data_IF_779806659836
#
_entry.id   IF_779806659836
#
_cell.length_a   1.000
_cell.length_b   1.000
_cell.length_c   1.000
_cell.angle_alpha   90.00
_cell.angle_beta   90.00
_cell.angle_gamma   90.00
#
_symmetry.space_group_name_H-M   'P 1'
#
loop_
_entity.id
_entity.type
_entity.pdbx_description
1 polymer ?
#
# COMPACT_ATOMS: atom_id res chain seq x y z
N UNK A 1 -16.64 -24.14 -36.46
CA UNK A 1 -15.22 -23.13 -35.85
C UNK A 1 -15.25 -23.58 -34.40
N UNK A 2 -13.81 -24.08 -34.02
CA UNK A 2 -13.54 -24.00 -33.28
C UNK A 2 -13.12 -22.83 -31.63
N UNK A 3 -13.48 -23.23 -30.90
CA UNK A 3 -13.07 -22.27 -29.33
C UNK A 3 -12.20 -21.11 -29.71
N UNK A 4 -11.32 -21.63 -30.43
CA UNK A 4 -10.25 -20.42 -30.62
C UNK A 4 -9.84 -19.50 -31.68
N UNK A 5 -10.94 -19.46 -32.89
CA UNK A 5 -11.33 -18.98 -33.69
C UNK A 5 -12.16 -17.58 -33.05
N UNK A 6 -12.83 -18.25 -32.56
CA UNK A 6 -14.22 -16.97 -31.69
C UNK A 6 -13.48 -16.48 -30.56
N UNK A 7 -12.37 -16.97 -29.66
CA UNK A 7 -11.49 -15.85 -29.00
C UNK A 7 -10.51 -14.72 -29.64
N UNK A 8 -10.15 -15.02 -30.89
CA UNK A 8 -9.30 -14.05 -31.83
C UNK A 8 -10.92 -13.41 -32.20
N UNK A 9 -11.53 -13.70 -32.43
CA UNK A 9 -12.78 -12.79 -32.50
C UNK A 9 -13.26 -11.50 -31.76
N UNK A 10 -13.76 -11.63 -30.47
CA UNK A 10 -13.64 -11.25 -29.38
C UNK A 10 -12.64 -10.33 -29.01
N UNK A 11 -11.02 -10.74 -29.10
CA UNK A 11 -10.28 -9.95 -28.95
C UNK A 11 -10.12 -8.83 -29.79
N UNK A 12 -10.90 -9.10 -30.78
CA UNK A 12 -10.54 -8.48 -32.03
C UNK A 12 -11.92 -7.04 -32.05
N UNK A 13 -12.87 -7.12 -31.33
CA UNK A 13 -13.62 -6.47 -30.81
C UNK A 13 -13.31 -5.34 -30.26
N UNK A 14 -12.94 -6.00 -29.11
CA UNK A 14 -12.54 -5.37 -27.79
C UNK A 14 -11.31 -4.23 -28.02
N UNK A 15 -10.72 -4.54 -29.39
CA UNK A 15 -9.42 -4.21 -29.60
C UNK A 15 -8.88 -3.36 -31.10
N UNK A 16 -9.63 -2.80 -31.07
CA UNK A 16 -9.59 -1.96 -32.17
C UNK A 16 -8.17 -1.73 -32.77
N UNK A 17 -7.79 -2.33 -33.57
CA UNK A 17 -5.98 -2.82 -34.03
C UNK A 17 -5.19 -1.05 -33.97
N UNK A 18 -4.11 -2.59 -33.16
CA UNK A 18 -3.07 -2.14 -33.66
C UNK A 18 -1.61 -3.01 -32.96
N UNK A 19 -1.27 -3.63 -33.36
CA UNK A 19 -0.14 -4.56 -33.29
C UNK A 19 0.74 -4.28 -32.00
N UNK A 20 1.24 -4.73 -31.14
CA UNK A 20 2.82 -4.65 -30.37
C UNK A 20 2.51 -4.37 -29.28
N UNK A 21 2.76 -5.69 -28.42
CA UNK A 21 4.12 -5.32 -27.23
C UNK A 21 3.26 -5.35 -25.91
N UNK A 22 3.59 -6.56 -24.67
CA UNK A 22 3.59 -6.52 -23.35
C UNK A 22 2.59 -6.94 -22.30
N UNK A 23 2.92 -8.10 -22.20
CA UNK A 23 1.77 -8.94 -21.01
C UNK A 23 1.38 -7.97 -20.22
N UNK A 24 0.53 -8.20 -19.71
CA UNK A 24 -0.25 -8.21 -18.51
C UNK A 24 -0.80 -9.72 -17.83
N UNK A 25 -0.49 -9.81 -16.81
CA UNK A 25 -0.07 -10.90 -15.99
C UNK A 25 -1.38 -10.57 -15.36
N UNK A 26 -2.94 -11.26 -16.04
CA UNK A 26 -3.78 -11.08 -15.70
C UNK A 26 -4.18 -12.54 -14.93
N UNK A 27 -4.10 -12.94 -13.90
CA UNK A 27 -4.19 -14.06 -13.26
C UNK A 27 -5.76 -14.76 -13.58
N UNK A 28 -5.67 -14.99 -14.64
CA UNK A 28 -7.32 -15.92 -14.87
C UNK A 28 -7.50 -16.96 -14.03
N UNK A 29 -8.31 -17.36 -13.49
CA UNK A 29 -8.89 -18.77 -13.52
C UNK A 29 -9.44 -19.37 -14.42
N UNK A 30 -9.32 -20.30 -14.75
CA UNK A 30 -9.75 -21.63 -15.79
C UNK A 30 -11.13 -20.76 -16.57
N UNK A 31 -10.90 -19.72 -17.60
CA UNK A 31 -11.79 -19.40 -18.15
C UNK A 31 -12.38 -20.92 -19.05
N UNK A 32 -13.08 -21.80 -18.89
CA UNK A 32 -14.11 -22.47 -19.44
C UNK A 32 -14.43 -21.42 -21.01
N UNK A 33 -13.99 -22.56 -21.98
CA UNK A 33 -14.10 -21.63 -23.51
C UNK A 33 -15.74 -21.68 -23.49
N UNK A 34 -16.20 -20.30 -23.44
CA UNK A 34 -17.95 -20.23 -24.12
C UNK A 34 -17.99 -20.91 -25.74
N UNK A 35 -18.87 -21.68 -25.31
CA UNK A 35 -18.99 -22.69 -25.93
C UNK A 35 -20.61 -22.44 -27.09
N UNK A 36 -20.54 -21.34 -28.53
CA UNK A 36 -21.68 -20.47 -28.86
C UNK A 36 -22.47 -22.01 -29.80
N UNK A 37 -23.71 -22.08 -29.39
CA UNK A 37 -24.08 -22.92 -30.17
C UNK A 37 -24.33 -22.56 -31.89
N UNK A 38 -24.74 -23.93 -32.41
CA UNK A 38 -24.20 -23.94 -33.84
C UNK A 38 -25.57 -23.21 -34.62
N UNK A 39 -26.51 -22.73 -34.11
CA UNK A 39 -27.94 -21.58 -34.57
C UNK A 39 -27.19 -20.39 -34.38
N UNK A 40 -26.03 -20.34 -33.02
CA UNK A 40 -25.93 -18.57 -32.69
C UNK A 40 -24.67 -17.94 -33.82
N UNK A 41 -23.83 -19.53 -33.91
CA UNK A 41 -22.29 -19.25 -34.39
C UNK A 41 -22.70 -18.06 -35.66
N UNK A 42 -22.98 -18.84 -36.70
CA UNK A 42 -23.17 -17.97 -37.62
C UNK A 42 -23.92 -16.32 -37.85
N UNK A 43 -24.74 -16.43 -36.76
CA UNK A 43 -25.59 -14.68 -36.78
C UNK A 43 -24.36 -14.00 -35.97
N UNK A 44 -24.04 -14.08 -35.16
CA UNK A 44 -22.92 -13.57 -34.50
C UNK A 44 -21.88 -13.32 -35.16
N UNK A 45 -21.25 -13.88 -36.51
CA UNK A 45 -20.13 -13.41 -37.48
C UNK A 45 -20.39 -12.52 -38.52
N UNK A 46 -22.22 -12.80 -38.47
CA UNK A 46 -22.63 -11.48 -39.69
C UNK A 46 -22.81 -10.37 -39.06
N UNK A 47 -23.19 -10.61 -37.77
CA UNK A 47 -23.13 -9.11 -36.76
C UNK A 47 -22.12 -8.28 -36.58
N UNK A 48 -20.67 -9.61 -36.47
CA UNK A 48 -19.12 -9.00 -36.51
C UNK A 48 -18.62 -8.25 -37.98
N UNK A 49 -19.68 -9.02 -38.91
CA UNK A 49 -18.90 -8.08 -40.22
C UNK A 49 -19.43 -7.01 -40.33
N UNK A 50 -20.82 -6.92 -40.14
CA UNK A 50 -21.58 -5.60 -40.33
C UNK A 50 -21.19 -4.33 -39.23
N UNK A 51 -20.83 -4.66 -38.04
CA UNK A 51 -20.07 -4.37 -36.79
C UNK A 51 -18.74 -3.58 -37.75
N UNK A 52 -17.76 -4.01 -38.01
CA UNK A 52 -16.67 -3.79 -38.87
C UNK A 52 -17.16 -2.78 -39.82
N UNK A 53 -17.97 -3.19 -40.63
CA UNK A 53 -18.58 -2.01 -41.86
C UNK A 53 -19.22 -0.98 -41.23
N UNK A 54 -19.25 -0.58 -39.31
CA UNK A 54 -20.26 0.70 -38.88
C UNK A 54 -21.30 0.21 -39.19
N UNK A 55 -22.06 -0.96 -39.93
CA UNK A 55 -23.61 -0.95 -40.34
C UNK A 55 -24.07 -1.39 -38.63
N UNK A 56 -23.98 -0.73 -37.72
CA UNK A 56 -24.70 -0.97 -36.42
C UNK A 56 -26.04 -1.15 -36.21
N UNK A 57 -26.93 -0.47 -37.05
CA UNK A 57 -28.36 -1.08 -37.14
C UNK A 57 -28.49 -2.22 -37.75
N UNK A 58 -28.15 -2.68 -39.03
CA UNK A 58 -28.02 -4.25 -39.43
C UNK A 58 -27.41 -5.30 -38.67
N UNK A 59 -26.28 -4.51 -37.97
CA UNK A 59 -25.23 -5.06 -36.87
C UNK A 59 -26.80 -5.97 -35.60
N UNK A 60 -27.03 -5.35 -35.22
CA UNK A 60 -28.26 -4.91 -34.00
C UNK A 60 -29.31 -6.05 -34.11
N UNK A 61 -30.14 -5.66 -35.66
CA UNK A 61 -31.04 -6.88 -36.10
C UNK A 61 -30.57 -8.22 -36.00
N UNK A 62 -28.91 -8.69 -36.76
CA UNK A 62 -28.92 -10.24 -36.68
C UNK A 62 -28.64 -10.55 -35.17
N UNK A 63 -27.90 -9.70 -34.58
CA UNK A 63 -28.23 -10.11 -32.67
C UNK A 63 -29.28 -10.07 -32.27
N UNK A 64 -30.61 -9.36 -32.64
CA UNK A 64 -31.70 -10.06 -32.43
C UNK A 64 -32.27 -11.04 -32.58
N UNK A 65 -31.68 -11.33 -34.11
CA UNK A 65 -32.22 -13.13 -34.54
C UNK A 65 -31.33 -14.26 -34.14
N UNK A 66 -30.11 -13.62 -33.48
CA UNK A 66 -29.15 -14.51 -32.51
C UNK A 66 -30.08 -15.28 -30.80
N UNK A 67 -30.21 -13.80 -30.60
CA UNK A 67 -30.83 -13.92 -29.50
C UNK A 67 -32.32 -14.78 -29.03
N UNK A 68 -33.58 -14.39 -30.37
CA UNK A 68 -34.36 -15.62 -30.62
C UNK A 68 -33.99 -16.96 -31.21
N UNK A 69 -33.15 -17.24 -31.23
CA UNK A 69 -32.62 -18.42 -31.15
C UNK A 69 -31.57 -19.32 -30.61
N UNK A 70 -31.35 -18.58 -29.07
CA UNK A 70 -30.20 -19.10 -28.54
C UNK A 70 -30.73 -20.19 -27.24
N UNK A 71 -30.05 -20.66 -27.23
CA UNK A 71 -29.96 -22.04 -26.52
C UNK A 71 -29.25 -22.33 -24.93
N UNK A 72 -28.31 -21.59 -25.23
CA UNK A 72 -27.19 -21.62 -23.78
C UNK A 72 -27.21 -19.98 -22.55
N UNK A 73 -26.66 -20.26 -22.03
CA UNK A 73 -26.30 -19.58 -20.71
C UNK A 73 -25.20 -18.47 -22.01
N UNK A 74 -23.78 -19.17 -22.37
CA UNK A 74 -22.94 -18.64 -22.71
C UNK A 74 -23.81 -17.95 -24.32
N UNK A 75 -24.45 -18.12 -25.07
CA UNK A 75 -24.97 -17.88 -26.37
C UNK A 75 -25.68 -16.31 -25.54
N UNK A 76 -26.31 -16.26 -24.34
CA UNK A 76 -26.78 -14.30 -23.93
C UNK A 76 -25.61 -13.78 -23.52
N UNK A 77 -24.63 -14.26 -23.15
CA UNK A 77 -23.61 -13.29 -22.69
C UNK A 77 -22.76 -13.03 -23.48
N UNK A 78 -22.48 -13.60 -24.74
CA UNK A 78 -22.26 -13.37 -25.81
C UNK A 78 -22.39 -12.51 -26.67
N UNK A 79 -24.16 -12.63 -26.91
CA UNK A 79 -24.91 -11.71 -27.61
C UNK A 79 -25.04 -10.87 -27.01
N UNK A 80 -25.41 -10.52 -25.29
CA UNK A 80 -25.43 -9.16 -24.55
C UNK A 80 -24.15 -8.32 -24.72
N UNK A 81 -22.94 -8.61 -24.82
CA UNK A 81 -21.58 -8.10 -24.95
C UNK A 81 -21.04 -7.78 -26.73
N UNK A 82 -21.81 -8.21 -27.60
CA UNK A 82 -21.70 -7.21 -28.91
C UNK A 82 -22.70 -6.66 -29.24
N UNK A 83 -24.10 -6.24 -28.14
CA UNK A 83 -24.96 -5.65 -28.08
C UNK A 83 -24.28 -3.95 -27.49
N UNK A 84 -23.38 -4.50 -26.31
CA UNK A 84 -23.41 -3.30 -25.38
C UNK A 84 -21.97 -2.79 -26.40
N UNK A 85 -20.86 -3.66 -26.89
CA UNK A 85 -20.08 -3.21 -28.03
C UNK A 85 -20.57 -1.98 -29.54
N UNK A 86 -21.97 -2.86 -29.71
CA UNK A 86 -22.78 -1.90 -30.95
C UNK A 86 -23.04 -0.61 -29.77
N UNK A 87 -23.56 -0.55 -28.97
CA UNK A 87 -24.20 0.45 -27.79
C UNK A 87 -22.91 1.60 -27.91
N UNK A 88 -21.67 1.21 -27.30
CA UNK A 88 -21.01 2.41 -27.25
C UNK A 88 -20.39 2.34 -28.26
N UNK A 89 -20.06 1.90 -29.74
CA UNK A 89 -19.42 2.28 -31.20
C UNK A 89 -20.36 2.87 -32.23
N UNK A 90 -21.87 2.89 -31.60
CA UNK A 90 -22.99 4.00 -32.12
C UNK A 90 -23.02 4.61 -31.09
N UNK A 91 -22.78 5.05 -30.02
CA UNK A 91 -23.09 6.32 -29.03
C UNK A 91 -22.37 7.47 -29.63
N UNK A 92 -23.87 8.34 -29.89
CA UNK A 92 -23.45 10.09 -30.64
C UNK A 92 -22.33 10.69 -29.67
N UNK A 93 -21.12 11.30 -29.59
CA UNK A 93 -20.09 11.11 -28.69
C UNK A 93 -20.58 12.67 -28.32
N UNK A 94 -21.30 13.47 -29.13
CA UNK A 94 -21.56 14.73 -28.65
C UNK A 94 -23.19 14.84 -27.75
N UNK A 95 -23.82 13.56 -27.26
CA UNK A 95 -24.39 13.54 -26.09
C UNK A 95 -23.56 12.75 -25.02
N UNK A 96 -24.35 13.02 -23.49
CA UNK A 96 -23.73 12.76 -22.65
C UNK A 96 -23.19 11.05 -22.46
N UNK A 97 -23.97 9.92 -22.64
CA UNK A 97 -23.98 9.12 -22.79
C UNK A 97 -22.41 8.46 -23.61
N UNK A 98 -22.79 9.26 -24.90
CA UNK A 98 -21.77 8.76 -25.97
C UNK A 98 -20.32 9.22 -25.72
N UNK A 99 -20.56 10.78 -25.03
CA UNK A 99 -18.79 11.09 -24.54
C UNK A 99 -18.30 9.90 -23.44
N UNK A 100 -19.49 9.62 -22.46
CA UNK A 100 -18.70 8.77 -21.37
C UNK A 100 -18.68 7.77 -22.04
N UNK A 101 -19.14 6.89 -22.76
CA UNK A 101 -18.93 5.60 -23.79
C UNK A 101 -17.43 5.78 -24.58
N UNK A 102 -17.35 7.32 -25.37
CA UNK A 102 -15.93 7.23 -25.80
C UNK A 102 -14.59 7.54 -25.02
N UNK A 103 -15.25 8.14 -23.90
CA UNK A 103 -14.07 8.06 -22.61
C UNK A 103 -13.33 7.18 -22.31
N UNK A 104 -14.58 6.22 -22.16
CA UNK A 104 -14.15 4.28 -22.02
C UNK A 104 -13.35 3.74 -22.80
N UNK A 105 -14.23 3.93 -24.10
CA UNK A 105 -13.43 3.43 -25.27
C UNK A 105 -11.95 3.49 -25.79
N UNK A 106 -11.77 5.04 -25.61
CA UNK A 106 -9.95 5.80 -25.33
C UNK A 106 -9.20 5.09 -24.13
N UNK A 107 -9.79 5.35 -23.43
CA UNK A 107 -8.99 4.49 -22.05
C UNK A 107 -8.62 2.75 -22.25
N UNK A 108 -9.23 1.96 -23.00
CA UNK A 108 -9.37 0.48 -23.08
C UNK A 108 -8.50 0.65 -24.48
N UNK A 109 -8.30 1.43 -25.15
CA UNK A 109 -7.75 1.87 -26.66
C UNK A 109 -5.89 2.65 -26.47
N UNK A 110 -5.70 2.57 -25.12
CA UNK A 110 -4.22 3.45 -24.27
C UNK A 110 -4.77 4.95 -25.36
N UNK A 111 -5.80 5.46 -25.45
CA UNK A 111 -5.53 7.25 -25.77
C UNK A 111 -5.48 7.59 -24.78
N UNK A 112 -4.58 7.68 -24.32
CA UNK A 112 -4.98 8.48 -22.29
C UNK A 112 -4.88 9.99 -22.41
N UNK A 113 -3.86 10.44 -23.90
CA UNK A 113 -4.15 11.94 -24.01
C UNK A 113 -5.37 12.56 -23.76
N UNK A 114 -6.07 11.61 -25.08
CA UNK A 114 -7.84 11.67 -25.42
C UNK A 114 -8.37 11.88 -24.06
N UNK A 115 -8.43 10.36 -23.18
CA UNK A 115 -8.80 10.55 -21.80
C UNK A 115 -9.00 11.62 -21.14
N UNK A 116 -7.68 12.18 -21.32
CA UNK A 116 -7.42 13.45 -20.61
C UNK A 116 -8.44 14.82 -20.73
N UNK A 117 -8.35 14.70 -22.17
CA UNK A 117 -9.02 15.91 -23.04
C UNK A 117 -10.30 15.79 -22.40
N UNK A 118 -10.69 14.44 -23.03
CA UNK A 118 -12.73 14.39 -22.74
C UNK A 118 -12.93 14.76 -21.49
N UNK A 119 -12.49 14.76 -20.58
CA UNK A 119 -12.38 15.10 -19.27
C UNK A 119 -13.42 16.37 -18.32
N UNK A 120 -12.76 17.56 -19.68
CA UNK A 120 -13.87 18.50 -19.38
C UNK A 120 -15.02 18.90 -19.88
N UNK A 121 -15.28 18.05 -21.02
CA UNK A 121 -16.50 17.62 -21.21
C UNK A 121 -17.31 17.07 -20.90
N UNK A 122 -17.14 15.83 -20.63
CA UNK A 122 -17.74 15.10 -19.33
C UNK A 122 -18.25 15.56 -18.25
N UNK A 123 -17.48 16.49 -17.65
CA UNK A 123 -17.25 18.03 -16.38
C UNK A 123 -18.46 18.71 -16.89
N UNK A 124 -18.50 19.46 -18.31
CA UNK A 124 -19.60 20.40 -18.22
C UNK A 124 -20.99 19.69 -18.68
N UNK A 125 -21.04 18.38 -19.10
CA UNK A 125 -22.22 17.61 -19.20
C UNK A 125 -22.91 17.05 -18.02
N UNK A 126 -21.99 17.21 -16.40
CA UNK A 126 -22.76 16.31 -15.47
C UNK A 126 -22.60 15.05 -15.53
N UNK A 127 -21.38 14.05 -16.39
CA UNK A 127 -21.38 12.70 -16.39
C UNK A 127 -20.32 12.73 -16.27
N UNK A 128 -19.52 12.99 -15.00
CA UNK A 128 -17.85 13.12 -14.79
C UNK A 128 -17.75 12.92 -13.21
N UNK A 129 -18.00 11.43 -13.16
CA UNK A 129 -18.07 11.04 -11.68
C UNK A 129 -16.86 10.69 -11.02
N UNK A 130 -16.87 10.15 -9.44
CA UNK A 130 -15.52 9.66 -8.62
C UNK A 130 -14.71 8.39 -9.82
N UNK A 131 -15.53 7.54 -10.42
CA UNK A 131 -14.85 6.34 -11.64
C UNK A 131 -14.09 7.39 -12.42
N UNK A 132 -15.19 8.11 -13.46
CA UNK A 132 -14.08 8.70 -14.48
C UNK A 132 -13.05 9.65 -14.10
N UNK A 133 -13.24 9.93 -12.75
CA UNK A 133 -12.04 11.12 -12.43
C UNK A 133 -10.32 10.07 -11.88
N UNK A 134 -11.16 8.90 -11.25
CA UNK A 134 -10.04 8.02 -10.95
C UNK A 134 -9.33 7.25 -12.32
N UNK A 135 -10.42 7.33 -13.60
CA UNK A 135 -9.58 6.68 -14.78
C UNK A 135 -8.57 8.39 -15.66
N UNK A 136 -9.04 9.50 -15.23
CA UNK A 136 -8.10 10.13 -15.47
C UNK A 136 -6.81 10.63 -14.93
N UNK A 137 -7.28 9.97 -13.58
CA UNK A 137 -5.60 9.85 -12.84
C UNK A 137 -4.80 8.95 -13.34
N UNK A 138 -5.36 8.22 -13.67
CA UNK A 138 -4.80 6.93 -14.14
C UNK A 138 -3.97 6.79 -15.74
N UNK A 139 -4.96 7.53 -16.66
CA UNK A 139 -4.50 8.03 -17.85
C UNK A 139 -3.07 9.34 -17.76
N UNK A 140 -3.18 9.94 -16.99
CA UNK A 140 -2.01 10.76 -16.81
C UNK A 140 -0.54 10.01 -16.37
N UNK A 141 -0.67 8.97 -15.28
CA UNK A 141 0.06 7.84 -15.10
C UNK A 141 0.70 7.30 -15.75
N UNK A 142 -0.48 6.84 -16.82
CA UNK A 142 0.08 5.69 -18.13
C UNK A 142 0.10 6.41 -19.34
N UNK A 143 -0.31 7.62 -19.44
CA UNK A 143 0.45 8.77 -20.33
C UNK A 143 2.12 9.22 -20.22
N UNK A 144 2.62 9.02 -18.95
CA UNK A 144 3.89 9.24 -18.50
C UNK A 144 4.00 10.45 -17.87
N UNK A 145 2.68 11.38 -17.59
CA UNK A 145 2.76 12.46 -16.95
C UNK A 145 2.95 12.25 -15.75
N UNK A 146 3.72 11.70 -14.98
CA UNK A 146 3.78 11.39 -13.61
C UNK A 146 3.39 12.94 -12.87
N UNK A 147 4.20 13.78 -13.28
CA UNK A 147 3.49 15.57 -12.51
C UNK A 147 2.24 15.61 -12.32
N UNK A 148 1.50 15.86 -13.97
CA UNK A 148 0.52 15.92 -14.08
C UNK A 148 -0.39 15.15 -13.00
N UNK A 149 -0.25 13.34 -13.10
CA UNK A 149 -0.95 13.02 -12.51
C UNK A 149 -0.77 13.12 -10.90
N UNK A 150 0.36 13.63 -10.34
CA UNK A 150 0.41 13.91 -8.71
C UNK A 150 -0.05 15.16 -8.79
N UNK A 151 -0.48 16.40 -9.59
CA UNK A 151 -1.63 17.74 -9.52
C UNK A 151 -2.87 16.95 -9.18
N UNK A 152 -3.31 16.41 -10.56
CA UNK A 152 -4.47 15.87 -10.42
C UNK A 152 -5.12 14.87 -9.30
N UNK A 153 -4.75 14.25 -8.92
CA UNK A 153 -4.61 13.15 -7.56
C UNK A 153 -5.48 14.05 -6.47
N UNK A 154 -4.34 15.34 -6.34
CA UNK A 154 -4.37 15.85 -5.02
C UNK A 154 -5.93 16.58 -5.60
N UNK A 155 -6.55 17.03 -6.35
CA UNK A 155 -8.13 17.51 -7.28
C UNK A 155 -9.15 16.27 -6.72
N UNK A 156 -9.07 15.41 -6.81
CA UNK A 156 -10.24 14.33 -6.78
C UNK A 156 -10.53 13.62 -5.06
N UNK A 157 -11.68 13.10 -5.74
CA UNK A 157 -12.06 12.32 -3.63
C UNK A 157 -10.49 11.80 -3.53
N UNK A 158 -10.44 11.84 -2.15
CA UNK A 158 -9.29 11.23 -1.13
C UNK A 158 -10.01 9.68 -0.93
N UNK A 159 -9.88 9.06 -1.57
CA UNK A 159 -10.25 7.33 -1.85
C UNK A 159 -9.26 6.67 -1.20
N UNK A 160 -8.68 5.29 -0.67
CA UNK A 160 -7.83 4.85 -0.56
C UNK A 160 -6.95 4.30 -2.08
N UNK A 161 -7.87 3.69 -2.96
CA UNK A 161 -7.67 3.82 -4.47
C UNK A 161 -6.60 5.15 -5.43
N UNK A 162 -7.65 6.45 -5.15
CA UNK A 162 -6.73 7.60 -4.93
C UNK A 162 -5.86 7.91 -4.43
N UNK A 163 -4.77 7.89 -3.42
CA UNK A 163 -4.13 7.82 -2.19
C UNK A 163 -3.19 6.47 -3.04
N UNK A 164 -3.50 5.81 -3.60
CA UNK A 164 -2.70 4.95 -3.59
C UNK A 164 -2.02 5.10 -5.05
N UNK A 165 -2.76 5.69 -6.11
CA UNK A 165 -2.76 5.72 -7.23
C UNK A 165 -1.40 7.36 -6.87
N UNK A 166 -1.65 8.46 -6.14
CA UNK A 166 -1.33 9.44 -5.53
C UNK A 166 0.71 9.32 -5.70
N UNK A 167 0.34 8.18 -4.51
CA UNK A 167 1.55 7.63 -4.15
C UNK A 167 2.52 6.97 -5.14
N UNK A 168 2.27 6.33 -6.14
CA UNK A 168 2.62 5.91 -7.41
C UNK A 168 2.93 6.90 -8.06
N UNK A 169 2.39 7.70 -8.48
CA UNK A 169 2.47 9.02 -9.40
C UNK A 169 3.52 9.57 -8.58
N UNK A 170 3.35 9.87 -7.44
CA UNK A 170 4.63 10.97 -6.27
C UNK A 170 6.00 10.06 -6.64
N UNK A 171 6.09 8.20 -6.52
CA UNK A 171 7.23 7.65 -6.50
C UNK A 171 7.69 8.32 -8.10
N UNK A 172 7.50 7.62 -9.15
CA UNK A 172 7.79 8.01 -10.56
C UNK A 172 8.07 9.71 -11.30
N UNK A 173 7.26 10.45 -9.96
CA UNK A 173 7.72 11.79 -10.52
C UNK A 173 9.10 12.59 -9.42
N UNK A 174 9.33 11.56 -8.72
CA UNK A 174 10.67 11.79 -7.59
C UNK A 174 10.19 13.20 -6.52
N UNK A 175 8.47 12.54 -6.26
CA UNK A 175 8.19 13.54 -5.72
C UNK A 175 7.79 12.87 -3.94
N UNK A 176 9.09 12.73 -3.34
CA UNK A 176 8.92 11.81 -2.08
C UNK A 176 8.30 12.66 -1.10
N UNK A 177 7.88 14.06 -1.12
CA UNK A 177 6.84 14.62 0.13
C UNK A 177 5.57 14.13 -0.12
N UNK A 178 5.15 14.52 -1.17
CA UNK A 178 3.43 13.80 -1.70
C UNK A 178 3.87 12.11 -1.90
N UNK A 179 4.60 11.65 -2.10
CA UNK A 179 4.35 9.90 -1.92
C UNK A 179 4.15 10.09 -0.24
N UNK A 180 5.02 10.56 0.75
CA UNK A 180 4.86 10.44 2.07
C UNK A 180 3.99 10.77 2.54
N UNK A 181 2.83 12.25 2.37
CA UNK A 181 1.71 12.71 3.00
C UNK A 181 0.88 11.50 2.45
N UNK A 182 0.96 10.92 1.11
CA UNK A 182 -0.24 9.76 0.61
C UNK A 182 -0.37 8.38 1.51
N UNK A 183 0.93 8.33 1.89
CA UNK A 183 0.92 6.94 2.56
C UNK A 183 0.43 7.06 4.39
N UNK A 184 0.98 8.40 4.68
CA UNK A 184 0.59 8.74 5.55
C UNK A 184 -1.35 9.07 6.38
N UNK A 185 -2.01 9.65 5.14
CA UNK A 185 -3.39 9.51 5.02
C UNK A 185 -3.82 8.33 5.18
N UNK A 186 -3.36 6.90 4.14
CA UNK A 186 -3.19 5.87 3.81
C UNK A 186 -3.48 5.14 5.35
N UNK A 187 -1.99 5.28 5.75
CA UNK A 187 -2.16 5.09 7.48
C UNK A 187 -3.00 5.55 8.45
N UNK A 188 -3.19 6.56 8.00
CA UNK A 188 -4.62 7.02 9.10
C UNK A 188 -5.77 6.45 9.18
N UNK A 189 -6.20 6.26 7.62
CA UNK A 189 -7.49 5.68 7.10
C UNK A 189 -7.59 4.28 7.48
N UNK A 190 -6.58 3.13 7.52
CA UNK A 190 -6.64 2.01 7.10
C UNK A 190 -5.55 1.52 8.31
N UNK A 191 -4.51 1.97 8.65
CA UNK A 191 -3.29 1.19 9.35
C UNK A 191 -3.12 -0.28 8.80
N UNK A 192 -2.98 -0.60 7.20
CA UNK A 192 -2.52 -2.15 6.55
C UNK A 192 -1.17 -1.85 6.80
N UNK A 193 -1.15 -3.09 6.91
CA UNK A 193 0.40 -3.38 6.83
C UNK A 193 1.41 -2.93 5.54
N UNK A 194 0.83 -2.90 4.43
CA UNK A 194 1.45 -2.65 3.20
C UNK A 194 1.88 -0.90 2.99
N UNK A 195 0.88 -0.25 3.82
CA UNK A 195 0.66 1.54 3.48
C UNK A 195 2.16 1.66 4.43
N UNK A 196 1.97 0.78 5.78
CA UNK A 196 3.31 0.88 6.83
C UNK A 196 4.74 0.73 6.11
N UNK A 197 4.75 -0.15 5.79
CA UNK A 197 5.78 -0.88 4.65
C UNK A 197 6.29 0.26 3.61
N UNK A 198 5.43 1.14 3.21
CA UNK A 198 5.82 1.71 2.35
C UNK A 198 6.46 3.29 2.62
N UNK A 199 5.74 3.27 4.03
CA UNK A 199 6.29 5.12 4.74
C UNK A 199 7.63 4.47 5.32
N UNK A 200 7.34 3.36 6.39
CA UNK A 200 8.91 3.22 6.89
C UNK A 200 9.71 3.28 5.97
N UNK A 201 9.75 2.76 4.33
CA UNK A 201 10.66 2.43 3.43
C UNK A 201 11.25 3.97 3.35
N UNK A 202 10.34 4.87 3.27
CA UNK A 202 10.66 6.21 3.29
C UNK A 202 11.58 6.63 4.20
N UNK A 203 10.92 6.71 5.67
CA UNK A 203 11.74 7.04 6.54
C UNK A 203 13.21 6.61 6.48
N UNK A 204 13.70 5.28 6.22
CA UNK A 204 14.63 4.54 6.17
C UNK A 204 15.61 5.52 5.06
N UNK A 205 15.58 6.07 4.09
CA UNK A 205 15.90 7.11 3.27
C UNK A 205 16.44 7.79 3.76
N UNK A 206 15.82 8.29 4.70
CA UNK A 206 16.23 10.14 5.43
C UNK A 206 17.43 9.78 5.77
N UNK A 207 18.79 11.15 5.51
CA UNK A 207 19.81 11.41 5.59
C UNK A 207 20.49 11.11 6.73
N UNK A 208 21.38 10.77 7.16
CA UNK A 208 21.93 10.59 8.77
C UNK A 208 21.13 10.09 9.95
N UNK A 209 20.31 9.13 9.55
CA UNK A 209 19.80 8.08 10.52
C UNK A 209 21.22 7.64 11.63
N UNK A 210 20.79 7.90 12.90
CA UNK A 210 21.31 7.40 13.75
C UNK A 210 21.04 5.73 13.56
N UNK A 211 21.73 5.02 14.61
CA UNK A 211 21.54 3.36 14.87
C UNK A 211 20.39 3.42 15.84
N UNK A 212 20.41 4.14 16.35
CA UNK A 212 18.63 4.29 17.33
C UNK A 212 17.75 4.79 16.17
N UNK A 213 17.74 5.88 15.37
CA UNK A 213 16.81 6.11 14.52
C UNK A 213 16.29 4.61 13.58
N UNK A 214 17.18 4.17 13.06
CA UNK A 214 17.08 2.55 12.34
C UNK A 214 16.24 1.79 13.17
N UNK A 215 16.89 1.71 14.66
CA UNK A 215 15.87 0.71 15.48
C UNK A 215 14.37 0.68 15.66
N UNK A 216 14.57 2.15 15.73
CA UNK A 216 13.13 2.89 15.85
C UNK A 216 12.12 2.63 14.65
N UNK A 217 12.66 2.27 13.62
CA UNK A 217 11.97 2.06 12.61
C UNK A 217 11.48 1.01 12.54
N UNK A 218 12.75 -0.28 12.63
CA UNK A 218 12.34 -1.53 12.64
C UNK A 218 11.83 -1.99 13.25
N UNK A 219 11.37 -1.44 14.90
CA UNK A 219 10.26 -1.45 16.24
C UNK A 219 9.14 -1.10 15.44
N UNK A 220 9.07 -0.12 15.05
CA UNK A 220 7.48 -0.24 13.86
C UNK A 220 7.39 -0.95 13.14
N UNK A 221 8.13 -1.46 12.00
CA UNK A 221 7.92 -2.61 11.44
C UNK A 221 7.33 -3.81 11.80
N UNK A 222 8.10 -4.21 13.09
CA UNK A 222 7.33 -4.84 14.23
C UNK A 222 5.79 -5.16 14.11
N UNK A 223 5.80 -4.13 15.40
CA UNK A 223 4.61 -3.13 16.01
C UNK A 223 3.37 -3.42 14.71
N UNK A 224 3.83 -2.53 13.90
CA UNK A 224 2.71 -2.38 12.46
C UNK A 224 2.20 -3.62 11.44
N UNK A 225 2.84 -4.94 11.92
CA UNK A 225 3.03 -6.03 10.86
C UNK A 225 3.28 -5.60 9.59
N UNK A 226 4.39 -4.96 9.08
CA UNK A 226 4.66 -4.99 8.25
C UNK A 226 6.42 -5.20 8.20
N UNK A 227 6.53 -6.39 8.59
CA UNK A 227 7.63 -7.10 8.51
C UNK A 227 8.04 -7.58 7.26
N UNK A 228 8.93 -7.87 6.53
CA UNK A 228 9.18 -8.14 5.40
C UNK A 228 9.57 -9.83 5.13
N UNK A 229 10.00 -10.50 6.37
CA UNK A 229 10.86 -11.47 6.46
C UNK A 229 11.45 -11.58 7.15
N UNK A 230 12.56 -13.19 7.08
CA UNK A 230 13.73 -13.25 7.59
C UNK A 230 15.10 -12.49 8.15
N UNK A 231 14.94 -11.47 6.93
CA UNK A 231 15.75 -10.57 7.47
C UNK A 231 15.69 -9.52 8.14
N UNK A 232 14.43 -8.91 8.18
CA UNK A 232 13.70 -7.95 9.23
C UNK A 232 14.08 -8.13 10.54
N UNK A 233 13.16 -9.52 11.03
CA UNK A 233 13.65 -10.24 12.21
C UNK A 233 14.85 -10.10 12.76
N UNK A 234 16.01 -10.68 11.81
CA UNK A 234 17.36 -10.74 12.09
C UNK A 234 17.86 -9.47 12.10
N UNK A 235 17.93 -8.57 11.38
CA UNK A 235 18.36 -7.05 11.43
C UNK A 235 17.49 -6.13 12.96
N UNK A 236 16.63 -6.74 13.16
CA UNK A 236 15.66 -5.88 14.36
C UNK A 236 16.38 -6.14 15.47
N UNK A 237 16.51 -7.82 15.61
CA UNK A 237 17.31 -8.49 16.90
C UNK A 237 18.75 -8.23 16.92
N UNK A 238 19.35 -8.14 15.88
CA UNK A 238 21.15 -7.68 15.60
C UNK A 238 20.98 -6.44 16.40
N UNK A 239 20.33 -5.66 15.78
CA UNK A 239 20.58 -3.68 16.60
C UNK A 239 20.61 -3.89 17.91
N UNK A 240 19.29 -4.59 18.49
CA UNK A 240 18.64 -4.79 20.05
C UNK A 240 19.74 -5.37 20.84
N UNK A 241 20.59 -6.32 20.13
CA UNK A 241 21.59 -6.98 20.93
C UNK A 241 22.89 -5.93 20.49
N UNK A 242 22.93 -5.58 19.84
CA UNK A 242 24.13 -4.46 19.79
C UNK A 242 23.99 -3.14 20.69
N UNK A 243 22.60 -2.61 21.00
CA UNK A 243 22.21 -1.97 22.15
C UNK A 243 22.57 -2.56 23.75
N UNK A 244 22.66 -3.93 23.63
CA UNK A 244 22.66 -4.70 25.12
C UNK A 244 20.88 -4.66 25.27
N UNK A 245 19.64 -5.10 24.62
CA UNK A 245 18.45 -5.06 24.68
C UNK A 245 18.23 -7.04 24.58
N UNK A 246 18.57 -7.13 25.00
CA UNK A 246 18.80 -8.56 25.01
C UNK A 246 17.32 -8.97 24.98
N UNK A 247 16.04 -8.97 26.29
CA UNK A 247 14.99 -9.46 25.82
C UNK A 247 14.18 -9.12 24.86
N UNK A 248 14.39 -8.13 24.52
CA UNK A 248 13.95 -7.10 23.13
C UNK A 248 14.20 -7.86 22.08
N UNK A 249 15.99 -8.71 21.97
CA UNK A 249 15.99 -9.34 21.32
C UNK A 249 15.25 -10.74 21.19
N UNK A 250 15.38 -11.47 22.21
CA UNK A 250 15.04 -12.42 22.29
C UNK A 250 13.04 -12.54 21.66
N UNK A 251 12.44 -11.63 22.02
CA UNK A 251 11.01 -11.24 22.12
C UNK A 251 10.55 -11.17 20.27
N UNK A 252 11.65 -10.40 20.04
CA UNK A 252 11.92 -10.46 17.96
C UNK A 252 11.95 -11.79 17.65
N UNK A 253 12.96 -12.63 18.05
CA UNK A 253 13.33 -13.53 17.80
C UNK A 253 12.55 -14.86 18.07
N UNK A 254 11.57 -14.83 18.88
CA UNK A 254 10.82 -15.23 19.45
C UNK A 254 9.55 -15.07 18.79
N UNK A 255 8.57 -14.35 18.17
CA UNK A 255 7.71 -13.72 17.35
C UNK A 255 8.00 -14.29 15.97
N UNK A 256 9.73 -14.28 15.15
CA UNK A 256 9.91 -14.59 14.13
C UNK A 256 9.69 -16.37 14.22
N UNK A 257 9.92 -16.82 14.85
CA UNK A 257 9.50 -18.38 15.36
C UNK A 257 8.39 -18.72 15.19
N UNK A 258 7.90 -18.00 15.54
CA UNK A 258 6.45 -18.73 15.92
C UNK A 258 5.41 -17.85 14.54
N UNK A 259 6.08 -16.74 13.88
CA UNK A 259 5.75 -17.20 12.45
C UNK A 259 6.10 -17.64 11.71
N UNK A 260 6.77 -18.75 11.75
CA UNK A 260 7.70 -19.77 10.60
C UNK A 260 8.82 -18.82 9.87
N UNK A 261 8.89 -17.65 10.41
CA UNK A 261 9.87 -17.19 9.10
C UNK A 261 11.64 -17.51 9.45
N UNK A 262 12.08 -17.85 11.03
CA UNK A 262 12.91 -17.72 11.62
C UNK A 262 12.91 -19.63 11.78
N UNK A 263 13.24 -20.31 10.44
CA UNK A 263 13.33 -22.13 11.13
C UNK A 263 14.70 -22.56 10.73
N UNK A 264 16.06 -21.88 10.57
CA UNK A 264 17.32 -22.40 10.36
C UNK A 264 17.81 -22.63 12.03
N UNK A 265 18.75 -23.08 11.81
CA UNK A 265 20.29 -23.37 12.87
C UNK A 265 20.46 -22.43 13.17
N UNK A 266 20.75 -21.48 12.84
CA UNK A 266 21.34 -19.99 12.61
C UNK A 266 20.67 -19.10 13.83
N UNK A 267 19.48 -19.32 13.00
CA UNK A 267 18.39 -18.34 13.67
C UNK A 267 18.23 -18.57 15.09
N UNK A 268 17.85 -20.47 15.21
CA UNK A 268 17.73 -20.57 16.38
C UNK A 268 18.72 -20.66 17.48
N UNK A 269 19.94 -20.51 16.95
CA UNK A 269 21.12 -20.51 17.76
C UNK A 269 21.44 -19.02 18.35
N UNK A 270 20.93 -18.24 17.40
CA UNK A 270 20.72 -16.93 17.97
C UNK A 270 19.63 -16.39 19.41
N UNK A 271 18.57 -17.08 18.66
CA UNK A 271 17.47 -17.23 19.94
C UNK A 271 18.15 -17.78 21.17
N UNK A 272 18.82 -18.97 21.29
CA UNK A 272 19.71 -19.40 22.32
C UNK A 272 20.26 -18.62 23.23
N UNK A 273 20.64 -18.01 22.76
CA UNK A 273 21.90 -16.76 22.93
C UNK A 273 21.20 -15.37 23.30
N UNK A 274 20.59 -15.17 22.54
CA UNK A 274 19.46 -13.86 22.93
C UNK A 274 18.79 -14.22 24.94
N UNK A 275 18.62 -15.80 24.73
CA UNK A 275 17.73 -15.87 26.28
C UNK A 275 18.69 -15.81 27.34
N UNK A 276 20.08 -16.13 27.13
CA UNK A 276 21.09 -16.61 28.18
C UNK A 276 21.22 -15.25 28.29
N UNK A 277 21.81 -14.36 27.41
CA UNK A 277 22.04 -12.57 27.71
C UNK A 277 20.61 -12.25 28.45
N UNK A 278 19.54 -12.28 28.19
CA UNK A 278 18.23 -12.12 28.82
C UNK A 278 18.40 -12.21 30.26
N UNK A 279 18.53 -13.04 30.29
CA UNK A 279 18.14 -14.02 31.85
C UNK A 279 19.43 -13.50 32.32
N UNK A 280 20.77 -12.84 32.08
CA UNK A 280 21.97 -12.19 32.79
C UNK A 280 21.64 -10.66 33.03
N UNK A 281 20.91 -10.19 31.73
CA UNK A 281 20.58 -8.26 32.35
C UNK A 281 19.97 -8.75 33.43
N UNK A 282 18.76 -9.71 33.69
CA UNK A 282 17.54 -9.63 34.40
C UNK A 282 17.68 -9.99 35.88
N UNK A 283 18.96 -10.56 36.03
CA UNK A 283 19.84 -11.16 37.24
C UNK A 283 20.21 -9.96 37.97
N UNK A 284 20.98 -8.71 37.05
CA UNK A 284 21.94 -7.76 37.48
C UNK A 284 20.61 -6.29 37.45
N UNK A 285 19.54 -6.85 37.07
CA UNK A 285 18.58 -5.03 36.85
C UNK A 285 18.36 -4.39 37.88
N UNK A 286 18.28 -4.90 38.78
CA UNK A 286 17.78 -4.24 40.67
C UNK A 286 19.34 -3.38 40.94
N UNK A 287 20.11 -4.19 40.73
CA UNK A 287 21.75 -3.58 40.88
C UNK A 287 22.12 -2.26 40.12
N UNK A 288 21.51 -2.81 38.68
CA UNK A 288 22.15 -1.57 37.69
C UNK A 288 21.17 -0.07 37.59
N UNK A 289 19.86 -0.68 38.13
CA UNK A 289 18.98 0.01 38.50
C UNK A 289 19.09 1.22 39.62
N UNK A 290 20.03 0.71 41.19
CA UNK A 290 20.34 1.28 42.20
C UNK A 290 21.35 2.61 41.22
N UNK A 291 22.42 1.78 40.80
CA UNK A 291 23.80 2.74 40.31
C UNK A 291 23.11 3.50 39.49
N UNK A 292 22.38 3.81 38.75
CA UNK A 292 21.54 4.63 37.75
C UNK A 292 20.74 5.62 38.53
N UNK A 293 20.02 5.58 39.12
CA UNK A 293 19.32 6.08 40.22
C UNK A 293 20.50 6.87 40.91
N UNK A 294 21.57 6.64 41.24
CA UNK A 294 22.57 7.69 41.99
C UNK A 294 23.75 8.02 41.29
N UNK A 295 23.77 7.90 40.07
CA UNK A 295 24.10 8.54 38.87
C UNK A 295 24.01 10.01 38.68
N UNK A 296 25.05 11.02 38.49
CA UNK A 296 24.31 12.08 38.14
C UNK A 296 23.80 12.64 37.09
N UNK A 297 23.99 12.00 35.62
CA UNK A 297 23.39 11.79 34.40
C UNK A 297 21.88 11.08 34.42
N UNK A 298 21.42 10.92 33.50
CA UNK A 298 20.13 9.99 33.31
C UNK A 298 19.98 9.48 32.16
N UNK A 299 20.91 9.14 31.64
CA UNK A 299 21.22 8.07 29.85
C UNK A 299 21.02 6.98 30.36
N UNK A 300 21.58 6.39 31.69
CA UNK A 300 21.76 4.98 31.89
C UNK A 300 19.96 4.39 32.44
N UNK A 301 19.05 5.38 32.89
CA UNK A 301 17.81 5.52 33.17
C UNK A 301 17.47 4.99 32.41
N UNK A 302 17.18 5.99 31.35
CA UNK A 302 16.57 6.24 29.69
C UNK A 302 16.96 4.60 29.48
N UNK A 303 18.01 3.95 29.26
CA UNK A 303 18.33 2.30 28.46
C UNK A 303 17.87 1.46 29.86
N UNK A 304 17.85 1.83 30.87
CA UNK A 304 17.29 0.61 31.69
C UNK A 304 15.68 0.43 31.53
N UNK A 305 14.62 1.80 31.09
CA UNK A 305 13.71 2.14 31.14
C UNK A 305 13.43 1.42 29.68
N UNK A 306 14.16 1.67 28.54
CA UNK A 306 14.07 0.93 27.45
C UNK A 306 14.56 -0.82 27.26
N UNK A 307 15.04 -1.52 28.23
CA UNK A 307 15.34 -2.42 28.15
C UNK A 307 13.93 -3.01 28.84
N UNK A 308 13.34 -2.10 29.91
CA UNK A 308 12.09 -3.01 30.54
C UNK A 308 10.65 -2.70 29.44
N UNK A 309 10.86 -1.91 28.86
CA UNK A 309 9.72 -1.90 27.54
C UNK A 309 10.05 -3.28 26.85
N UNK A 310 11.08 -3.63 26.69
CA UNK A 310 11.32 -4.98 25.66
C UNK A 310 11.22 -6.43 26.84
N UNK A 311 11.27 -6.25 27.65
CA UNK A 311 10.99 -6.91 28.81
C UNK A 311 9.30 -7.19 29.11
N UNK A 312 8.31 -6.24 28.30
CA UNK A 312 7.00 -6.11 28.86
C UNK A 312 6.85 -5.50 30.38
N UNK A 313 7.65 -4.65 30.90
CA UNK A 313 7.18 -3.90 32.15
C UNK A 313 7.57 -2.22 31.56
N UNK A 314 6.57 -2.49 30.71
CA UNK A 314 6.39 -0.69 30.29
C UNK A 314 5.62 -0.18 31.03
N UNK A 315 4.88 -0.13 31.88
CA UNK A 315 4.70 0.82 33.30
C UNK A 315 5.60 0.99 34.12
N UNK A 316 6.27 0.42 34.29
CA UNK A 316 7.76 0.54 35.37
C UNK A 316 8.82 0.91 34.61
N UNK A 317 8.90 0.77 33.37
CA UNK A 317 9.74 1.87 32.53
C UNK A 317 9.21 3.20 32.93
N UNK A 318 7.88 3.32 32.69
CA UNK A 318 7.53 4.89 32.52
C UNK A 318 8.39 5.43 33.75
N UNK A 319 8.38 5.21 34.93
CA UNK A 319 8.55 6.26 36.03
C UNK A 319 10.39 5.95 35.82
N UNK A 320 10.95 5.12 35.49
CA UNK A 320 11.99 4.85 35.62
C UNK A 320 13.23 6.22 34.41
N UNK A 321 12.48 6.08 33.14
CA UNK A 321 12.59 7.27 31.82
C UNK A 321 12.07 8.09 32.43
N UNK A 322 10.89 8.64 33.25
CA UNK A 322 10.57 10.03 33.84
C UNK A 322 12.04 10.51 34.94
N UNK A 323 12.64 9.72 35.10
CA UNK A 323 13.45 9.87 36.63
C UNK A 323 15.01 10.52 35.66
N UNK A 324 15.17 9.61 34.72
CA UNK A 324 16.31 9.88 33.89
C UNK A 324 16.05 11.22 33.11
N UNK A 325 14.76 11.38 32.46
CA UNK A 325 14.43 12.76 32.13
C UNK A 325 14.29 14.28 32.88
N UNK A 326 14.48 14.14 34.47
CA UNK A 326 15.21 15.10 34.92
C UNK A 326 16.44 15.15 35.21
N UNK A 327 17.05 14.58 34.94
CA UNK A 327 18.31 14.26 35.02
C UNK A 327 19.32 15.22 33.44
N UNK A 328 20.76 15.66 33.61
CA UNK A 328 21.03 15.80 32.47
C UNK A 328 21.40 14.44 31.40
N UNK A 329 20.46 14.58 30.18
CA UNK A 329 21.12 14.18 28.91
C UNK A 329 21.78 13.89 27.99
N UNK A 330 22.79 12.91 27.46
CA UNK A 330 23.57 13.18 26.12
C UNK A 330 22.06 13.50 25.21
N UNK A 331 20.89 12.75 24.84
CA UNK A 331 20.78 12.97 23.67
C UNK A 331 18.76 13.07 24.77
N UNK A 332 18.52 14.47 24.59
CA UNK A 332 17.10 14.33 25.61
C UNK A 332 15.73 13.48 24.75
N UNK A 333 16.28 13.70 23.23
CA UNK A 333 15.17 13.58 22.31
C UNK A 333 14.97 11.68 22.20
N UNK A 334 16.40 11.37 22.59
CA UNK A 334 16.05 9.57 22.57
C UNK A 334 15.53 9.50 23.87
N UNK A 335 15.41 10.11 25.32
CA UNK A 335 14.56 9.83 26.21
C UNK A 335 12.97 9.96 26.22
N UNK A 336 12.54 11.31 25.40
CA UNK A 336 11.54 11.45 25.13
C UNK A 336 11.10 10.43 23.87
N UNK A 337 11.35 10.00 22.86
CA UNK A 337 11.03 8.57 22.05
C UNK A 337 10.77 7.61 22.79
N UNK A 338 11.50 7.23 24.30
CA UNK A 338 11.46 6.40 25.22
C UNK A 338 10.43 6.34 25.65
N UNK A 339 10.26 7.27 26.01
CA UNK A 339 8.90 8.02 27.20
C UNK A 339 7.55 7.33 26.12
N UNK A 340 7.68 7.92 25.18
CA UNK A 340 6.50 7.84 24.60
C UNK A 340 6.55 6.60 23.90
N UNK A 341 7.46 5.62 23.79
CA UNK A 341 7.17 3.91 23.55
C UNK A 341 6.85 3.21 24.88
N UNK A 342 7.34 3.72 25.80
CA UNK A 342 6.68 3.00 27.12
C UNK A 342 5.24 3.12 27.64
N UNK A 343 4.70 5.00 27.13
CA UNK A 343 3.37 5.33 27.15
C UNK A 343 2.40 4.40 26.02
N UNK A 344 3.15 4.43 25.15
CA UNK A 344 2.26 3.33 23.94
C UNK A 344 1.91 2.17 24.32
N UNK A 345 3.17 1.05 24.89
CA UNK A 345 2.99 -0.36 25.29
C UNK A 345 2.53 -0.08 26.70
N UNK A 346 2.15 0.39 27.20
CA UNK A 346 1.00 0.62 28.43
C UNK A 346 0.05 1.34 28.19
N UNK A 347 -0.31 1.24 26.88
CA UNK A 347 -1.82 1.25 26.25
C UNK A 347 -1.96 2.84 26.79
N UNK A 348 -1.55 3.93 27.30
CA UNK A 348 -1.53 5.39 27.45
C UNK A 348 -0.90 6.13 26.11
N UNK A 349 -2.37 5.90 25.42
CA UNK A 349 -1.68 6.39 23.80
C UNK A 349 -1.50 7.90 23.47
N UNK A 350 -2.11 9.02 24.94
CA UNK A 350 -2.24 10.38 24.65
C UNK A 350 -0.79 10.85 24.98
N UNK A 351 -0.52 10.20 26.11
CA UNK A 351 0.76 10.77 26.63
C UNK A 351 2.08 9.93 26.12
N UNK A 352 1.92 8.83 25.42
CA UNK A 352 3.03 8.67 24.35
C UNK A 352 3.19 9.58 23.04
N UNK A 353 1.27 10.26 22.63
CA UNK A 353 1.43 11.14 21.53
C UNK A 353 2.40 12.58 22.01
N UNK A 354 1.69 12.76 23.36
CA UNK A 354 2.54 14.40 23.98
C UNK A 354 3.82 14.06 23.87
N UNK A 355 4.39 12.76 24.15
CA UNK A 355 5.57 12.43 24.75
C UNK A 355 6.56 12.67 22.97
N UNK A 356 6.15 12.21 22.07
CA UNK A 356 7.05 11.84 20.59
C UNK A 356 6.48 13.70 20.12
N UNK A 357 5.66 14.35 20.58
CA UNK A 357 5.31 15.94 20.35
C UNK A 357 6.34 16.81 20.64
N UNK A 358 6.89 16.52 21.58
CA UNK A 358 7.81 16.95 21.91
C UNK A 358 9.05 17.18 21.57
N UNK A 359 9.44 16.46 20.34
CA UNK A 359 10.86 16.19 19.75
C UNK A 359 10.32 16.92 18.21
N UNK A 360 11.05 17.97 17.95
CA UNK A 360 10.81 19.00 17.14
C UNK A 360 12.28 18.54 16.24
N UNK A 361 13.78 19.02 17.11
CA UNK A 361 14.59 18.81 16.15
C UNK A 361 15.83 17.78 17.11
N UNK A 362 17.17 17.57 15.74
CA UNK A 362 17.23 17.81 14.43
C UNK A 362 15.82 16.74 13.57
N UNK A 363 15.81 17.00 12.59
CA UNK A 363 14.32 16.52 11.61
C UNK A 363 14.48 15.41 11.71
N UNK A 364 15.66 14.18 11.67
CA UNK A 364 15.28 12.94 11.58
C UNK A 364 15.08 12.23 12.63
N UNK A 365 14.88 12.87 13.63
CA UNK A 365 14.68 12.20 15.18
C UNK A 365 12.96 13.03 14.95
N UNK A 366 12.50 13.79 14.66
CA UNK A 366 11.10 14.75 14.49
C UNK A 366 10.83 13.53 13.96
N UNK A 367 11.05 13.00 12.52
CA UNK A 367 10.44 12.19 11.42
C UNK A 367 10.16 10.97 12.26
N UNK A 368 11.21 10.35 12.87
CA UNK A 368 10.69 9.07 13.99
C UNK A 368 9.80 9.44 15.00
N UNK A 369 9.76 10.26 15.20
CA UNK A 369 8.72 10.57 16.62
C UNK A 369 7.33 11.04 16.00
N UNK A 370 7.50 11.35 14.98
CA UNK A 370 5.95 11.30 14.07
C UNK A 370 5.37 10.23 13.51
N UNK A 371 6.65 9.42 13.42
CA UNK A 371 5.77 8.27 12.94
C UNK A 371 5.73 7.11 13.46
N UNK A 372 6.50 7.43 15.46
CA UNK A 372 5.61 6.56 16.20
C UNK A 372 4.10 7.57 16.70
N UNK A 373 3.99 8.43 16.49
CA UNK A 373 3.03 9.75 16.78
C UNK A 373 1.70 8.69 15.98
N UNK A 374 2.08 8.80 14.62
CA UNK A 374 1.23 8.06 14.02
C UNK A 374 0.50 6.73 14.19
N UNK A 375 1.74 6.25 14.59
CA UNK A 375 0.85 4.38 15.34
C UNK A 375 0.27 4.29 16.84
N UNK A 376 0.73 5.58 17.02
CA UNK A 376 -0.20 6.34 19.18
C UNK A 376 -1.95 6.41 18.41
N UNK A 377 -2.19 6.60 17.18
CA UNK A 377 -3.20 7.06 16.93
C UNK A 377 -4.25 6.08 16.81
N UNK A 378 -3.38 4.87 16.57
CA UNK A 378 -4.59 3.95 16.54
C UNK A 378 -4.17 2.81 17.52
#
# INVERSE_FOLDING_TARGET
>A
MTSRDLRAVLTAILLGTAATGAAALVLAAPAQAATVSAKVGPLLKEAQALIAAKNYKAAMAKLNEAEAVKSTPDDTAIINQFKGAIAISSADPNTPGGAKAKFAQDYNAGKFKDVIADAEYLRKNNVFDAQSQLIVAQAYFKAGDHAGCVRYTKTIPQSDTALELQARCAYEANDEATQRQAYEALVARSGKPEYWKGLLKLGERSRGLSDHNTLDINRLRLLTGSMGGKDDYIALAQFAIQFTFAAEAQAVLEKGVAAKVLTDDRSLRLLARAKQDAAANLANEAKNLAAANAAPQGDDLIKIGENMIGEGKAKDAIGVIQNGLKKPLKDPNNGQIRLGQAYLAAGQKAEAQAAFNKVKTPEKDAMVAHLWSLAARR
#
